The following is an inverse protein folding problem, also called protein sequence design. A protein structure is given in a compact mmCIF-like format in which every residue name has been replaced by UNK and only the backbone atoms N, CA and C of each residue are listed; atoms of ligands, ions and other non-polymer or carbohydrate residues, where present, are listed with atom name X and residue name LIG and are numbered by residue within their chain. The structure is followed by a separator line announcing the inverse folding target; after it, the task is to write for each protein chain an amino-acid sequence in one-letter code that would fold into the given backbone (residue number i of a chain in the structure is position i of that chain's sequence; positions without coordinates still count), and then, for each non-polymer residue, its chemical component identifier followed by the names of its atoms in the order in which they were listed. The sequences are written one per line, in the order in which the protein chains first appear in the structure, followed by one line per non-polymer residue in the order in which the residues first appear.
data_IF_854229886338
#
_entry.id   IF_854229886338
#
_cell.length_a   1.000
_cell.length_b   1.000
_cell.length_c   1.000
_cell.angle_alpha   90.00
_cell.angle_beta   90.00
_cell.angle_gamma   90.00
#
_symmetry.space_group_name_H-M   'P 1'
#
loop_
_entity.id
_entity.type
_entity.pdbx_description
1 polymer ?
#
# COMPACT_ATOMS: atom_id res chain seq x y z
N UNK A 1 -29.25 10.32 10.01
CA UNK A 1 -28.04 9.85 9.22
C UNK A 1 -28.36 8.50 8.28
N UNK A 2 -28.48 8.93 6.51
CA UNK A 2 -28.64 8.26 6.06
C UNK A 2 -27.36 7.54 5.86
N UNK A 3 -27.21 6.00 5.78
CA UNK A 3 -26.19 5.11 6.03
C UNK A 3 -26.06 4.64 4.47
N UNK A 4 -24.66 4.88 4.07
CA UNK A 4 -24.38 4.78 2.63
C UNK A 4 -24.70 3.03 2.15
N UNK A 5 -25.47 3.08 1.07
CA UNK A 5 -26.25 1.78 0.74
C UNK A 5 -25.04 0.78 0.62
N UNK A 6 -25.34 -0.68 1.09
CA UNK A 6 -24.48 -2.01 0.87
C UNK A 6 -23.96 -2.14 -0.68
N UNK A 7 -24.74 -1.58 -1.43
CA UNK A 7 -24.40 -1.65 -3.10
C UNK A 7 -22.98 -1.10 -2.97
N UNK A 8 -22.71 0.33 -2.82
CA UNK A 8 -22.04 1.28 -2.86
C UNK A 8 -20.77 0.60 -1.90
N UNK A 9 -21.24 0.27 -0.80
CA UNK A 9 -19.75 -0.18 -0.09
C UNK A 9 -19.36 -1.28 -0.63
N UNK A 10 -19.73 -2.47 -1.56
CA UNK A 10 -19.21 -3.59 -1.61
C UNK A 10 -18.24 -2.92 -3.42
N UNK A 11 -18.96 -2.10 -4.31
CA UNK A 11 -18.74 -1.85 -4.96
C UNK A 11 -17.28 -0.92 -5.20
N UNK A 12 -16.95 -0.25 -4.14
CA UNK A 12 -15.91 0.70 -3.82
C UNK A 12 -14.99 -0.40 -3.43
N UNK A 13 -15.32 -1.20 -2.53
CA UNK A 13 -14.24 -1.90 -2.03
C UNK A 13 -13.91 -2.74 -2.90
N UNK A 14 -14.76 -3.48 -4.16
CA UNK A 14 -14.08 -4.11 -5.39
C UNK A 14 -13.44 -3.58 -6.15
N UNK A 15 -13.77 -2.42 -6.54
CA UNK A 15 -12.59 -1.35 -7.21
C UNK A 15 -11.43 -0.80 -6.77
N UNK A 16 -11.45 -0.81 -5.36
CA UNK A 16 -10.35 -0.13 -4.71
C UNK A 16 -9.29 -2.16 -5.01
N UNK A 17 -10.31 -2.86 -4.66
CA UNK A 17 -8.86 -4.45 -4.72
C UNK A 17 -8.76 -4.18 -6.43
N UNK A 18 -9.77 -4.38 -7.08
CA UNK A 18 -9.79 -5.00 -8.53
C UNK A 18 -8.58 -3.42 -9.13
N UNK A 19 -9.15 -2.53 -9.21
CA UNK A 19 -8.15 -1.10 -10.17
C UNK A 19 -7.54 -0.25 -9.12
N UNK A 20 -7.52 0.32 -8.18
CA UNK A 20 -7.25 1.15 -7.66
C UNK A 20 -5.69 0.95 -7.17
N UNK A 21 -5.62 -0.45 -6.60
CA UNK A 21 -4.11 -1.16 -5.75
C UNK A 21 -3.40 -1.73 -7.21
N UNK A 22 -3.88 -2.24 -7.89
CA UNK A 22 -3.26 -2.98 -8.86
C UNK A 22 -2.55 -1.66 -10.27
N UNK A 23 -3.27 -0.57 -10.28
CA UNK A 23 -2.76 0.73 -10.72
C UNK A 23 -1.55 1.33 -10.22
N UNK A 24 -1.77 1.75 -8.78
CA UNK A 24 -1.15 2.27 -8.18
C UNK A 24 0.18 1.66 -8.26
N UNK A 25 0.60 -0.12 -7.98
CA UNK A 25 1.93 -0.82 -7.97
C UNK A 25 2.26 -0.49 -9.33
N UNK A 26 1.66 -0.82 -10.42
CA UNK A 26 2.12 -0.57 -11.81
C UNK A 26 2.64 0.41 -11.83
N UNK A 27 2.02 1.95 -11.34
CA UNK A 27 2.55 3.42 -11.74
C UNK A 27 3.87 2.81 -11.21
N UNK A 28 4.02 2.78 -9.95
CA UNK A 28 5.15 2.56 -8.98
C UNK A 28 6.16 1.90 -9.64
N UNK A 29 5.83 0.77 -10.95
CA UNK A 29 6.81 0.31 -10.81
C UNK A 29 7.54 0.96 -12.55
N UNK A 30 6.39 1.16 -13.68
CA UNK A 30 6.45 1.71 -14.75
C UNK A 30 6.83 3.43 -15.12
N UNK A 31 5.97 4.08 -13.78
CA UNK A 31 5.77 5.42 -13.57
C UNK A 31 5.72 6.26 -12.89
N UNK A 32 6.49 6.52 -12.10
CA UNK A 32 6.21 6.97 -10.27
C UNK A 32 5.45 8.38 -10.49
N UNK A 33 5.42 9.05 -11.60
CA UNK A 33 5.21 10.41 -11.91
C UNK A 33 3.66 10.24 -11.66
N UNK A 34 2.81 8.90 -12.08
CA UNK A 34 1.89 8.84 -12.16
C UNK A 34 1.20 8.56 -10.47
N UNK A 35 2.00 7.62 -10.23
CA UNK A 35 2.24 7.66 -8.73
C UNK A 35 1.65 8.32 -7.57
N UNK A 36 3.01 9.86 -8.17
CA UNK A 36 2.78 10.77 -7.10
C UNK A 36 1.70 12.12 -7.38
N UNK A 37 0.82 11.59 -8.50
CA UNK A 37 -0.72 12.48 -8.95
C UNK A 37 -1.68 11.65 -7.89
N UNK A 38 -1.71 10.50 -7.03
CA UNK A 38 -2.42 10.16 -5.64
C UNK A 38 -2.10 10.62 -4.95
N UNK A 39 -0.94 11.06 -4.35
CA UNK A 39 -0.81 12.21 -3.28
C UNK A 39 -1.02 13.36 -3.16
N UNK A 40 -1.70 14.49 -2.46
CA UNK A 40 -2.08 15.63 -1.99
C UNK A 40 -1.03 16.08 -1.17
N UNK A 41 -0.90 17.28 -0.84
CA UNK A 41 -0.11 18.32 0.21
C UNK A 41 -0.27 17.81 1.65
N UNK A 42 -1.33 17.78 1.78
CA UNK A 42 -1.94 16.53 3.46
C UNK A 42 -2.00 15.57 3.41
N UNK A 43 -1.17 14.44 2.46
CA UNK A 43 -1.27 13.21 2.61
C UNK A 43 -0.09 13.15 3.65
N UNK A 44 -0.20 12.24 4.56
CA UNK A 44 0.47 11.85 5.92
C UNK A 44 1.28 10.26 5.34
N UNK A 45 2.63 10.24 4.72
CA UNK A 45 3.51 9.24 4.57
C UNK A 45 4.90 8.82 5.27
N UNK A 46 4.17 7.54 6.07
CA UNK A 46 5.25 6.87 6.98
C UNK A 46 6.12 5.76 6.10
N UNK A 47 7.24 5.59 6.06
CA UNK A 47 8.45 4.76 4.76
C UNK A 47 9.16 4.16 6.06
N UNK A 48 8.87 3.01 6.17
CA UNK A 48 9.74 2.13 6.87
C UNK A 48 10.02 3.04 7.93
N UNK A 49 8.96 3.48 8.99
CA UNK A 49 8.99 4.27 9.87
C UNK A 49 9.57 5.62 10.28
N UNK A 50 9.74 6.53 9.07
CA UNK A 50 10.36 7.51 8.97
C UNK A 50 8.96 8.26 8.26
N UNK A 51 8.60 9.55 8.55
CA UNK A 51 7.48 10.34 8.09
C UNK A 51 8.08 11.07 7.19
N UNK A 52 7.13 11.32 6.17
CA UNK A 52 7.23 12.17 5.02
C UNK A 52 6.23 13.30 4.83
N UNK A 53 6.22 14.45 4.25
CA UNK A 53 5.17 14.94 3.25
C UNK A 53 5.33 14.77 2.02
N UNK A 54 4.24 14.85 1.34
CA UNK A 54 4.39 14.85 -0.19
C UNK A 54 5.33 15.07 -1.40
N UNK A 55 6.01 16.29 -1.07
CA UNK A 55 7.30 16.70 -1.51
C UNK A 55 8.27 16.03 -1.42
N UNK A 56 8.68 15.95 0.07
CA UNK A 56 10.49 14.87 0.61
C UNK A 56 9.28 13.71 -0.05
N UNK A 57 8.25 12.86 -0.39
CA UNK A 57 8.38 11.82 -0.71
C UNK A 57 8.51 11.42 -1.84
N UNK A 58 8.40 12.39 -3.21
CA UNK A 58 8.42 12.63 -4.36
C UNK A 58 10.39 12.47 -4.69
N UNK A 59 10.95 12.54 -3.88
CA UNK A 59 12.32 12.47 -3.52
C UNK A 59 12.86 11.27 -3.85
N UNK A 60 12.25 10.58 -2.19
CA UNK A 60 12.39 9.25 -1.90
C UNK A 60 11.89 8.15 -3.69
N UNK A 61 10.62 8.38 -3.50
CA UNK A 61 10.30 7.82 -4.90
C UNK A 61 11.22 7.87 -6.46
N UNK A 62 11.58 9.00 -6.39
CA UNK A 62 12.69 9.37 -7.16
C UNK A 62 14.41 8.33 -6.94
N UNK A 63 14.07 8.59 -5.90
CA UNK A 63 15.69 7.85 -5.72
C UNK A 63 15.58 6.35 -5.19
N UNK A 64 14.45 5.75 -5.22
CA UNK A 64 14.54 4.54 -5.23
C UNK A 64 15.01 3.67 -6.90
N UNK A 65 15.58 2.44 -6.56
CA UNK A 65 15.85 1.87 -7.85
C UNK A 65 14.61 1.42 -8.10
N UNK A 66 14.24 0.98 -9.65
CA UNK A 66 13.79 0.38 -10.41
C UNK A 66 13.34 -0.91 -9.53
N UNK A 67 12.14 -0.76 -9.34
CA UNK A 67 11.31 -1.78 -8.68
C UNK A 67 10.14 -2.82 -9.48
N UNK A 68 10.05 -4.04 -8.86
CA UNK A 68 9.18 -4.70 -9.13
C UNK A 68 8.38 -5.75 -8.09
N UNK A 69 7.32 -5.19 -8.30
CA UNK A 69 5.84 -5.62 -6.63
C UNK A 69 5.21 -6.70 -7.39
N UNK A 70 5.51 -7.67 -6.50
CA UNK A 70 4.12 -9.02 -6.60
C UNK A 70 3.13 -8.88 -5.75
N UNK A 71 1.80 -8.12 -5.54
CA UNK A 71 1.06 -8.65 -4.85
C UNK A 71 0.28 -9.33 -4.06
N UNK A 72 0.46 -10.20 -3.41
CA UNK A 72 -0.23 -11.75 -2.56
C UNK A 72 -1.44 -11.14 -2.25
N UNK A 73 -1.59 -10.42 -1.28
CA UNK A 73 -3.18 -10.38 -1.20
C UNK A 73 -2.94 -8.64 -0.82
N UNK A 74 -4.70 -8.26 -0.93
CA UNK A 74 -5.38 -7.00 -0.48
C UNK A 74 -6.60 -7.63 0.48
N UNK A 75 -6.96 -6.31 1.36
CA UNK A 75 -8.08 -6.17 1.89
C UNK A 75 -8.49 -4.64 1.79
N UNK A 76 -9.55 -4.80 1.29
CA UNK A 76 -10.08 -3.51 1.40
C UNK A 76 -11.58 -3.01 2.20
N UNK A 77 -11.35 -2.28 3.38
CA UNK A 77 -12.64 -2.16 4.02
C UNK A 77 -13.06 -0.52 4.05
N UNK A 78 -14.35 -0.34 3.71
CA UNK A 78 -15.26 0.76 3.64
C UNK A 78 -15.22 1.51 4.81
N UNK A 79 -14.21 2.96 4.90
CA UNK A 79 -14.57 3.38 6.01
C UNK A 79 -16.12 4.55 5.81
N UNK A 80 -17.02 4.53 6.41
CA UNK A 80 -18.56 5.34 6.55
C UNK A 80 -17.90 7.00 6.79
N UNK A 81 -17.68 8.45 6.30
CA UNK A 81 -17.38 9.46 6.58
C UNK A 81 -18.84 9.91 6.56
N UNK A 82 -18.71 11.21 7.47
CA UNK A 82 -20.47 11.89 7.29
C UNK A 82 -19.78 13.30 6.32
N UNK A 83 -18.20 13.14 5.45
CA UNK A 83 -17.57 13.96 4.41
C UNK A 83 -17.82 13.45 3.58
N UNK A 84 -18.31 12.20 2.95
CA UNK A 84 -17.94 12.08 1.62
C UNK A 84 -19.47 12.10 1.01
N UNK A 85 -19.52 12.54 -0.07
CA UNK A 85 -21.17 13.32 -0.75
C UNK A 85 -21.43 12.26 -1.69
N UNK A 86 -20.56 11.02 -2.11
CA UNK A 86 -20.96 10.13 -3.13
C UNK A 86 -20.29 8.65 -2.95
N UNK A 87 -19.28 8.45 -2.39
CA UNK A 87 -18.49 7.20 -1.92
C UNK A 87 -17.44 7.19 -0.69
N UNK A 88 -17.72 5.63 0.12
CA UNK A 88 -16.82 5.51 1.30
C UNK A 88 -15.32 5.79 0.97
N UNK A 89 -14.78 6.43 2.01
CA UNK A 89 -13.26 6.28 1.82
C UNK A 89 -12.94 4.81 2.21
N UNK A 90 -11.60 4.55 1.91
CA UNK A 90 -11.04 2.92 1.93
C UNK A 90 -9.81 2.83 2.97
N UNK A 91 -9.76 1.77 4.15
CA UNK A 91 -9.01 1.10 4.37
C UNK A 91 -8.26 0.01 3.48
N UNK A 92 -7.14 0.62 3.08
CA UNK A 92 -6.81 -0.85 2.13
C UNK A 92 -5.50 -1.45 2.91
N UNK A 93 -5.07 -2.43 3.23
CA UNK A 93 -4.36 -3.66 3.49
C UNK A 93 -3.82 -3.98 2.25
N UNK A 94 -2.06 -4.32 2.29
CA UNK A 94 -1.75 -4.75 0.90
C UNK A 94 -0.46 -6.15 1.75
N UNK A 95 -0.45 -6.77 1.34
CA UNK A 95 0.97 -7.55 1.83
C UNK A 95 0.96 -8.46 0.47
N UNK A 96 2.82 -8.25 0.04
CA UNK A 96 3.59 -8.94 -1.23
C UNK A 96 5.10 -9.04 -1.16
N UNK A 97 5.48 -8.72 -2.06
CA UNK A 97 6.88 -8.84 -2.37
C UNK A 97 7.23 -7.58 -3.21
N UNK A 98 8.70 -7.13 -3.20
CA UNK A 98 9.36 -5.83 -3.73
C UNK A 98 10.70 -6.78 -3.89
N UNK A 99 10.77 -6.51 -4.93
CA UNK A 99 12.29 -6.60 -6.20
C UNK A 99 12.82 -5.80 -6.67
N UNK A 100 13.59 -4.91 -5.95
CA UNK A 100 14.79 -4.28 -6.72
C UNK A 100 15.96 -3.96 -8.08
N UNK A 101 16.40 -3.46 -8.68
CA UNK A 101 16.69 -3.24 -9.84
C UNK A 101 16.81 -4.66 -10.67
N UNK A 102 15.51 -5.65 -10.41
CA UNK A 102 15.18 -7.14 -10.97
C UNK A 102 16.15 -8.21 -10.51
N UNK A 103 16.89 -8.10 -9.42
CA UNK A 103 17.65 -8.32 -8.74
C UNK A 103 16.90 -9.16 -7.78
N UNK A 104 16.53 -10.61 -7.57
CA UNK A 104 16.09 -11.55 -6.69
C UNK A 104 17.08 -11.33 -5.05
N UNK A 105 18.35 -11.20 -4.69
CA UNK A 105 18.95 -10.86 -3.90
C UNK A 105 18.43 -10.15 -3.43
N UNK A 106 17.47 -8.77 -3.54
CA UNK A 106 17.01 -7.30 -3.32
C UNK A 106 15.45 -7.51 -2.78
N UNK A 107 14.71 -9.25 -2.75
CA UNK A 107 13.33 -9.09 -2.62
C UNK A 107 13.60 -9.12 -1.30
N UNK A 108 12.47 -8.06 -0.93
CA UNK A 108 11.73 -8.37 0.47
C UNK A 108 10.30 -8.26 0.63
N UNK A 109 9.98 -9.11 1.57
CA UNK A 109 8.13 -9.17 1.59
C UNK A 109 7.96 -7.95 2.47
N UNK A 110 6.72 -7.09 2.64
CA UNK A 110 6.00 -5.91 2.34
C UNK A 110 4.64 -5.62 2.91
N UNK A 111 4.44 -4.97 3.84
CA UNK A 111 3.16 -4.58 4.12
C UNK A 111 3.02 -3.11 3.72
N UNK A 112 1.80 -2.86 3.48
CA UNK A 112 1.56 -1.41 2.88
C UNK A 112 0.14 -1.23 3.27
N UNK A 113 -0.48 -0.21 3.90
CA UNK A 113 -1.54 0.05 4.40
C UNK A 113 -1.83 1.68 4.24
N UNK A 114 -3.18 1.81 3.19
CA UNK A 114 -3.30 3.08 2.75
C UNK A 114 -4.95 3.59 3.46
N UNK A 115 -4.84 4.86 3.58
CA UNK A 115 -5.99 5.62 3.65
C UNK A 115 -6.81 6.12 2.64
N UNK A 116 -7.33 6.22 1.51
CA UNK A 116 -7.94 6.34 0.47
C UNK A 116 -9.14 7.38 0.83
N UNK A 117 -8.99 8.26 0.60
CA UNK A 117 -9.71 9.71 0.47
C UNK A 117 -10.80 9.85 -0.71
N UNK A 118 -12.38 9.72 -0.78
CA UNK A 118 -13.06 9.89 -1.58
C UNK A 118 -13.08 11.49 -2.10
N UNK A 119 -12.91 11.96 -3.35
CA UNK A 119 -13.56 13.09 -3.63
C UNK A 119 -13.77 13.32 -5.06
N UNK A 120 -14.62 14.78 -4.96
CA UNK A 120 -15.21 14.74 -6.64
C UNK A 120 -14.59 14.49 -7.55
N UNK A 121 -13.34 14.56 -7.94
CA UNK A 121 -12.13 14.47 -8.90
C UNK A 121 -11.10 13.06 -8.53
N UNK A 122 -11.76 11.83 -7.59
CA UNK A 122 -11.36 10.49 -7.93
C UNK A 122 -10.97 10.43 -6.67
N UNK A 123 -10.26 9.39 -6.67
CA UNK A 123 -9.80 8.87 -5.28
C UNK A 123 -8.29 9.26 -4.82
N UNK A 124 -7.67 9.65 -3.88
CA UNK A 124 -6.28 10.44 -3.09
C UNK A 124 -5.86 9.81 -1.95
N UNK A 125 -4.68 9.48 -2.06
CA UNK A 125 -4.28 8.94 -0.50
C UNK A 125 -4.39 9.69 0.48
N UNK A 126 -4.58 9.68 1.54
CA UNK A 126 -4.91 9.97 2.51
C UNK A 126 -3.60 9.93 3.59
N UNK A 127 -3.64 8.47 3.71
CA UNK A 127 -2.42 7.83 4.52
C UNK A 127 -1.73 7.11 3.64
N UNK A 128 0.01 6.60 3.76
CA UNK A 128 0.26 5.88 3.10
C UNK A 128 1.62 5.30 4.25
N UNK A 129 1.57 3.99 4.47
CA UNK A 129 2.23 3.39 5.80
C UNK A 129 2.68 1.89 5.29
N UNK A 130 4.10 2.48 4.56
CA UNK A 130 5.06 1.07 4.03
C UNK A 130 5.67 1.11 4.62
N UNK A 131 5.83 -0.80 5.11
CA UNK A 131 6.95 -1.45 6.22
C UNK A 131 7.74 -2.67 5.21
N UNK A 132 8.59 -2.68 5.31
CA UNK A 132 9.46 -4.03 4.82
C UNK A 132 9.55 -5.18 6.30
N UNK A 133 8.71 -6.57 5.99
CA UNK A 133 8.43 -7.59 7.03
C UNK A 133 9.79 -8.42 7.31
N UNK A 134 10.51 -8.33 8.78
CA UNK A 134 11.32 -9.24 8.84
C UNK A 134 10.98 -10.46 8.48
N UNK A 135 11.81 -11.61 7.97
CA UNK A 135 11.26 -12.92 8.26
C UNK A 135 11.27 -13.11 9.67
N UNK A 136 9.99 -14.39 9.71
CA UNK A 136 10.50 -15.09 11.75
C UNK A 136 11.16 -15.93 11.29
N UNK A 137 12.55 -15.73 12.27
CA UNK A 137 13.48 -16.67 12.12
C UNK A 137 13.50 -17.66 13.28
N UNK A 138 12.63 -18.39 12.87
CA UNK A 138 12.65 -20.21 13.14
C UNK A 138 13.79 -20.43 13.35
N UNK A 139 14.49 -20.42 14.19
CA UNK A 139 16.11 -21.36 14.77
C UNK A 139 15.76 -22.45 14.14
N UNK A 140 16.31 -23.14 13.83
CA UNK A 140 16.91 -24.59 12.98
C UNK A 140 18.17 -25.03 14.86
N UNK A 141 17.24 -25.60 15.65
CA UNK A 141 18.27 -26.28 16.82
C UNK A 141 18.33 -27.62 16.12
N UNK A 142 19.79 -27.78 15.00
CA UNK A 142 20.05 -29.06 15.24
C UNK A 142 20.76 -29.24 16.28
N UNK A 143 19.78 -29.97 17.12
CA UNK A 143 19.80 -30.98 17.78
C UNK A 143 20.60 -32.16 17.57
N UNK A 144 22.19 -32.22 17.63
CA UNK A 144 23.05 -33.53 17.12
C UNK A 144 22.22 -34.17 18.46
N UNK A 145 21.10 -35.21 18.74
CA UNK A 145 21.06 -36.37 19.72
C UNK A 145 22.12 -37.40 18.76
N UNK A 146 23.55 -36.99 19.19
CA UNK A 146 24.42 -38.15 19.41
C UNK A 146 25.58 -37.93 20.40
N UNK A 147 25.28 -38.40 21.13
CA UNK A 147 26.08 -38.63 22.69
C UNK A 147 25.39 -38.92 24.05
N UNK A 148 25.35 -40.71 23.90
CA UNK A 148 25.60 -41.70 24.81
C UNK A 148 24.94 -42.74 24.68
#
# INVERSE_FOLDING_TARGET
MSSISEDVIVTASKWGAETFIPNYFRFMDSNRQETLKLYKDWTSIVWNGQKYGAQQYSQILQSLPPTTHDVESIDVQPIETTLSLSSPNLLVIVTGSVTYNNDNSTKRLFTQNFVIFSEQQGYFIASDNFRWIAPCTSRKKNVNMNKR
#
